data_IF_593653346783
#
_entry.id   IF_593653346783
#
_cell.length_a   1.000
_cell.length_b   1.000
_cell.length_c   1.000
_cell.angle_alpha   90.00
_cell.angle_beta   90.00
_cell.angle_gamma   90.00
#
_symmetry.space_group_name_H-M   'P 1'
#
loop_
_entity.id
_entity.type
_entity.pdbx_description
1 polymer ?
#
# COMPACT_ATOMS: atom_id res chain seq x y z
N UNK A 1 3.51 4.31 19.02
CA UNK A 1 3.14 4.27 16.94
C UNK A 1 3.42 3.65 16.41
N UNK A 2 4.81 2.51 16.79
CA UNK A 2 5.07 1.39 16.05
C UNK A 2 3.59 0.41 15.32
N UNK A 3 2.62 -0.15 16.40
CA UNK A 3 1.55 -0.97 16.47
C UNK A 3 0.60 0.16 15.35
N UNK A 4 0.61 1.50 15.71
CA UNK A 4 -0.45 2.44 14.77
C UNK A 4 0.22 1.88 12.85
N UNK A 5 1.23 2.49 12.71
CA UNK A 5 2.49 2.77 11.39
C UNK A 5 1.82 0.51 10.88
N UNK A 6 2.02 -0.12 11.63
CA UNK A 6 1.85 -1.70 11.11
C UNK A 6 0.35 -1.93 11.07
N UNK A 7 -0.72 -1.59 11.32
CA UNK A 7 -1.70 -1.66 11.27
C UNK A 7 -2.34 -0.94 10.12
N UNK A 8 -1.76 0.47 9.98
CA UNK A 8 -2.14 0.75 8.05
C UNK A 8 -1.28 0.29 7.32
N UNK A 9 -0.49 -0.04 7.31
CA UNK A 9 0.66 -0.92 6.32
C UNK A 9 -0.64 -2.25 6.13
N UNK A 10 -1.10 -2.97 7.32
CA UNK A 10 -1.50 -4.55 7.13
C UNK A 10 -3.22 -3.58 6.50
N UNK A 11 -3.72 -2.40 7.18
CA UNK A 11 -5.41 -1.86 6.50
C UNK A 11 -5.07 -1.82 4.94
N UNK A 12 -3.94 -1.26 4.73
CA UNK A 12 -3.59 -0.88 3.04
C UNK A 12 -3.40 -2.49 2.37
N UNK A 13 -2.79 -3.23 3.17
CA UNK A 13 -2.57 -4.28 1.96
C UNK A 13 -3.65 -5.11 1.55
N UNK A 14 -4.72 -4.60 2.58
CA UNK A 14 -6.30 -6.06 2.12
C UNK A 14 -6.78 -5.41 1.19
N UNK A 15 -7.34 -3.80 1.23
CA UNK A 15 -7.45 -3.19 -0.88
C UNK A 15 -7.39 -3.88 -1.84
N UNK A 16 -5.67 -4.01 -1.76
CA UNK A 16 -4.58 -4.53 -2.84
C UNK A 16 -4.83 -5.71 -3.13
N UNK A 17 -4.78 -6.55 -2.27
CA UNK A 17 -4.88 -8.26 -2.32
C UNK A 17 -6.32 -8.71 -2.94
N UNK A 18 -7.57 -7.95 -2.04
CA UNK A 18 -8.61 -8.07 -2.62
C UNK A 18 -8.78 -7.25 -5.03
N UNK A 19 -8.15 -6.35 -4.42
CA UNK A 19 -8.70 -6.15 -5.79
C UNK A 19 -7.66 -7.46 -7.14
N UNK A 20 -6.27 -7.35 -6.77
CA UNK A 20 -5.49 -8.52 -7.64
C UNK A 20 -6.47 -9.74 -7.67
N UNK A 21 -7.09 -10.16 -6.12
CA UNK A 21 -7.22 -11.61 -6.50
C UNK A 21 -9.01 -11.17 -7.49
N UNK A 22 -9.37 -10.35 -7.84
CA UNK A 22 -11.00 -9.89 -8.45
C UNK A 22 -10.29 -9.81 -9.96
N UNK A 23 -8.92 -9.08 -10.13
CA UNK A 23 -8.47 -9.40 -11.69
C UNK A 23 -8.00 -10.44 -11.94
N UNK A 24 -7.44 -11.21 -11.09
CA UNK A 24 -7.52 -13.33 -11.30
C UNK A 24 -8.82 -13.86 -11.29
N UNK A 25 -10.17 -13.89 -11.21
CA UNK A 25 -10.95 -14.24 -11.05
C UNK A 25 -11.64 -14.88 -9.85
N UNK A 26 -10.74 -14.42 -8.46
CA UNK A 26 -10.96 -15.26 -7.49
C UNK A 26 -12.30 -14.25 -6.51
N UNK A 27 -12.82 -13.30 -6.93
CA UNK A 27 -13.94 -12.45 -6.54
C UNK A 27 -14.87 -12.02 -7.33
N UNK A 28 -14.24 -12.00 -8.51
CA UNK A 28 -14.99 -11.26 -9.45
C UNK A 28 -15.08 -12.19 -10.88
N UNK A 29 -15.55 -12.57 -12.21
CA UNK A 29 -15.76 -13.01 -13.28
C UNK A 29 -14.45 -12.26 -14.06
N UNK A 30 -13.63 -11.31 -13.55
CA UNK A 30 -12.59 -10.65 -14.64
C UNK A 30 -11.75 -11.52 -14.29
N UNK A 31 -10.48 -11.79 -15.79
CA UNK A 31 -9.35 -12.29 -16.05
C UNK A 31 -8.78 -11.12 -16.61
N UNK A 32 -7.97 -10.15 -15.83
CA UNK A 32 -7.44 -9.15 -16.61
C UNK A 32 -6.26 -9.72 -15.79
N UNK A 33 -5.39 -10.45 -16.05
CA UNK A 33 -3.67 -10.91 -15.70
C UNK A 33 -2.79 -9.43 -15.71
N UNK A 34 -2.83 -8.71 -16.20
CA UNK A 34 -2.19 -7.53 -16.43
C UNK A 34 -2.08 -6.58 -15.15
N UNK A 35 -3.68 -6.44 -15.10
CA UNK A 35 -4.10 -5.14 -14.15
C UNK A 35 -3.75 -6.44 -12.54
N UNK A 36 -3.61 -7.64 -12.21
CA UNK A 36 -3.76 -8.46 -11.45
C UNK A 36 -2.80 -8.53 -10.99
N UNK A 37 -1.17 -8.34 -11.84
CA UNK A 37 -0.09 -8.73 -11.42
C UNK A 37 0.58 -7.55 -11.13
N UNK A 38 0.29 -6.21 -11.43
CA UNK A 38 0.64 -4.86 -10.96
C UNK A 38 0.04 -4.73 -9.49
N UNK A 39 -0.86 -5.23 -9.01
CA UNK A 39 -1.70 -4.83 -7.91
C UNK A 39 -1.25 -5.85 -7.31
N UNK A 40 -0.77 -7.05 -7.49
CA UNK A 40 0.05 -8.19 -6.85
C UNK A 40 1.52 -7.68 -6.56
N UNK A 41 2.33 -7.19 -7.26
CA UNK A 41 3.52 -6.38 -6.78
C UNK A 41 3.28 -5.58 -5.94
N UNK A 42 2.02 -4.60 -5.23
CA UNK A 42 1.88 -3.54 -4.61
C UNK A 42 1.92 -4.50 -3.28
N UNK A 43 1.06 -5.69 -3.16
CA UNK A 43 0.67 -6.66 -2.44
C UNK A 43 1.54 -6.86 -1.48
N UNK A 44 2.59 -7.54 -2.37
CA UNK A 44 4.07 -8.15 -1.94
C UNK A 44 5.09 -6.94 -1.43
N UNK A 45 5.00 -6.10 -2.28
CA UNK A 45 6.13 -4.54 -1.42
C UNK A 45 5.03 -3.98 0.31
N UNK A 46 4.42 -3.89 0.16
CA UNK A 46 3.48 -3.85 1.29
C UNK A 46 3.87 -4.83 2.30
N UNK A 47 3.48 -6.40 1.58
CA UNK A 47 3.66 -7.39 2.85
C UNK A 47 5.03 -7.47 3.02
N UNK A 48 5.99 -7.23 2.13
CA UNK A 48 7.70 -7.53 2.59
C UNK A 48 8.01 -6.04 3.53
N UNK A 49 7.14 -5.00 3.38
CA UNK A 49 7.27 -3.73 4.28
C UNK A 49 6.79 -4.29 5.39
N UNK A 50 5.82 -4.78 5.43
CA UNK A 50 5.11 -5.40 6.77
C UNK A 50 5.90 -5.84 8.06
N UNK A 51 6.28 -7.03 6.98
CA UNK A 51 7.29 -7.92 7.75
C UNK A 51 8.78 -7.52 8.47
N UNK A 52 8.97 -6.40 7.43
CA UNK A 52 10.14 -5.68 7.96
C UNK A 52 9.84 -5.01 9.36
N UNK A 53 8.76 -4.23 9.44
CA UNK A 53 8.81 -3.66 10.51
C UNK A 53 8.82 -4.52 11.64
N UNK A 54 8.36 -5.57 11.50
CA UNK A 54 8.21 -6.48 12.56
C UNK A 54 9.81 -6.81 13.62
N UNK A 55 10.83 -6.13 12.92
CA UNK A 55 12.32 -7.07 13.11
C UNK A 55 12.90 -6.43 14.32
N UNK A 56 13.28 -6.15 15.21
CA UNK A 56 13.85 -5.46 16.40
C UNK A 56 14.90 -4.20 15.53
N UNK A 57 15.55 -4.73 14.60
CA UNK A 57 16.60 -3.38 14.05
C UNK A 57 16.50 -2.56 13.41
N UNK A 58 14.96 -2.30 13.03
CA UNK A 58 14.57 -1.84 11.98
C UNK A 58 13.49 -0.32 12.64
N UNK A 59 13.83 0.83 12.42
CA UNK A 59 13.13 1.67 12.00
C UNK A 59 11.64 1.58 11.28
N UNK A 60 10.87 1.76 11.77
CA UNK A 60 9.66 1.13 10.99
C UNK A 60 9.13 2.33 10.32
N UNK A 61 9.33 3.77 10.30
CA UNK A 61 8.72 4.99 9.56
C UNK A 61 9.56 5.45 8.48
N UNK A 62 10.89 5.04 8.20
CA UNK A 62 11.56 5.20 6.93
C UNK A 62 11.30 3.88 6.29
N UNK A 63 10.61 2.68 6.86
CA UNK A 63 10.14 1.71 5.98
C UNK A 63 8.51 1.40 5.57
N UNK A 64 7.94 2.09 5.92
CA UNK A 64 6.80 2.55 6.10
C UNK A 64 6.07 3.64 5.18
N UNK A 65 7.26 4.69 5.15
CA UNK A 65 7.19 6.01 4.65
C UNK A 65 7.65 5.16 2.67
N UNK A 66 8.43 4.01 2.91
CA UNK A 66 8.84 3.75 1.56
C UNK A 66 7.75 2.82 1.12
N UNK A 67 7.21 1.38 1.53
CA UNK A 67 6.34 1.09 1.07
C UNK A 67 4.81 1.43 0.53
N UNK A 68 4.36 2.48 1.63
CA UNK A 68 3.31 3.84 1.43
C UNK A 68 3.56 4.45 0.10
N UNK A 69 4.76 4.70 0.18
CA UNK A 69 5.24 5.71 -1.26
C UNK A 69 4.75 5.22 -2.59
N UNK A 70 5.70 3.99 -2.48
CA UNK A 70 5.85 3.13 -3.69
C UNK A 70 4.43 2.76 -4.26
N UNK A 71 3.08 2.15 -3.31
CA UNK A 71 1.86 1.92 -3.13
C UNK A 71 1.13 3.18 -3.33
N UNK A 72 1.35 3.91 -3.72
CA UNK A 72 0.80 5.39 -3.66
C UNK A 72 1.23 5.79 -5.09
N UNK A 73 2.42 5.76 -5.54
CA UNK A 73 3.09 6.02 -7.29
C UNK A 73 2.68 5.16 -7.87
N UNK A 74 2.40 3.51 -7.68
CA UNK A 74 1.84 2.28 -8.03
C UNK A 74 0.72 3.06 -8.78
N UNK A 75 -0.43 3.16 -7.49
CA UNK A 75 -1.98 3.82 -8.13
C UNK A 75 -2.12 4.90 -8.98
N UNK A 76 -0.81 5.91 -8.46
CA UNK A 76 -1.27 7.13 -9.44
C UNK A 76 -0.87 6.96 -10.86
N UNK A 77 -0.01 5.91 -11.51
CA UNK A 77 -0.12 5.93 -12.96
C UNK A 77 -1.12 5.33 -13.30
N UNK A 78 -1.78 4.05 -12.51
CA UNK A 78 -3.30 3.84 -12.91
C UNK A 78 -4.03 4.82 -12.90
N UNK A 79 -4.47 5.84 -12.14
CA UNK A 79 -5.21 7.01 -11.68
C UNK A 79 -4.82 8.07 -13.53
N UNK A 80 -3.42 7.85 -13.80
CA UNK A 80 -3.36 8.30 -15.49
C UNK A 80 -4.08 7.54 -16.34
N UNK A 81 -3.74 6.20 -16.26
CA UNK A 81 -4.35 5.10 -17.25
C UNK A 81 -5.81 5.40 -17.46
N UNK A 82 -6.50 5.69 -16.21
CA UNK A 82 -8.03 5.70 -15.98
C UNK A 82 -8.69 7.04 -16.75
N UNK A 83 -7.52 8.52 -16.40
CA UNK A 83 -8.07 9.46 -17.16
C UNK A 83 -7.67 9.49 -18.56
N UNK A 84 -6.61 8.60 -19.04
CA UNK A 84 -6.82 8.66 -20.94
C UNK A 84 -7.72 7.33 -21.50
N UNK A 85 -8.38 6.19 -20.50
CA UNK A 85 -8.22 5.24 -21.26
C UNK A 85 -10.05 4.71 -20.53
N UNK A 86 -10.20 5.75 -19.32
CA UNK A 86 -11.96 5.48 -19.03
C UNK A 86 -11.75 4.69 -17.90
N UNK A 87 -12.53 5.08 -16.88
CA UNK A 87 -12.99 3.43 -16.02
C UNK A 87 -13.40 2.19 -16.41
N UNK A 88 -13.01 1.25 -16.63
CA UNK A 88 -13.34 0.02 -16.84
C UNK A 88 -15.14 -0.55 -15.85
N UNK A 89 -15.57 -0.09 -14.60
CA UNK A 89 -16.31 -0.39 -14.06
C UNK A 89 -16.36 0.63 -12.90
N UNK A 90 -17.86 0.97 -12.36
CA UNK A 90 -17.82 1.31 -10.80
C UNK A 90 -17.43 0.54 -9.99
N UNK A 91 -17.25 -0.79 -9.94
CA UNK A 91 -16.64 -1.61 -9.12
C UNK A 91 -15.09 -1.03 -8.85
N UNK A 92 -14.32 -0.67 -9.73
CA UNK A 92 -12.67 -0.25 -9.88
C UNK A 92 -12.65 0.67 -9.66
N UNK A 93 -13.77 2.00 -9.94
CA UNK A 93 -13.54 2.95 -9.10
C UNK A 93 -13.97 3.21 -7.77
N UNK A 94 -14.59 2.33 -7.11
CA UNK A 94 -14.74 2.47 -5.47
C UNK A 94 -13.37 1.73 -5.11
N UNK A 95 -13.20 0.64 -5.18
CA UNK A 95 -12.13 -0.41 -4.95
C UNK A 95 -10.97 0.94 -4.97
N UNK A 96 -10.45 1.87 -5.90
CA UNK A 96 -9.58 2.33 -6.13
C UNK A 96 -9.17 3.18 -5.37
N UNK A 97 -10.59 4.25 -4.96
CA UNK A 97 -10.81 5.15 -3.96
C UNK A 97 -10.58 5.07 -2.77
N UNK A 98 -11.03 3.70 -2.50
CA UNK A 98 -10.68 3.25 -1.07
C UNK A 98 -9.08 2.77 -0.69
N UNK A 99 -8.50 2.69 -1.83
CA UNK A 99 -7.28 2.71 -2.25
C UNK A 99 -5.94 3.86 -1.30
N UNK A 100 -6.73 4.74 -2.18
CA UNK A 100 -5.96 6.18 -2.40
C UNK A 100 -5.84 6.64 -0.99
N UNK A 101 -7.65 6.55 -0.07
CA UNK A 101 -8.03 7.11 0.87
C UNK A 101 -7.30 6.55 2.23
N UNK A 102 -6.44 5.08 1.89
CA UNK A 102 -6.01 4.53 3.05
C UNK A 102 -4.79 4.88 2.82
N UNK A 103 -4.19 4.66 1.68
CA UNK A 103 -2.43 5.27 1.85
C UNK A 103 -2.10 6.55 1.85
N UNK A 104 -3.19 7.48 1.48
CA UNK A 104 -3.31 9.22 2.06
C UNK A 104 -3.31 8.99 3.35
N UNK A 105 -4.45 8.51 4.05
CA UNK A 105 -4.29 8.27 5.78
C UNK A 105 -3.08 8.00 6.67
N UNK A 106 -2.64 6.60 6.18
CA UNK A 106 -1.41 5.99 6.49
C UNK A 106 -0.22 7.12 6.41
N UNK A 107 -0.13 7.30 5.11
CA UNK A 107 1.15 8.41 4.93
C UNK A 107 0.87 9.66 5.50
N UNK A 108 -0.36 10.44 5.59
CA UNK A 108 -0.12 11.31 6.56
C UNK A 108 0.51 11.01 8.08
N UNK A 109 -0.13 9.42 8.68
CA UNK A 109 -0.12 8.60 10.03
C UNK A 109 1.22 8.93 10.28
N UNK A 110 1.71 8.39 8.85
CA UNK A 110 3.64 7.99 9.21
C UNK A 110 4.72 8.91 9.10
N UNK A 111 4.18 10.37 8.03
CA UNK A 111 4.77 11.60 8.48
C UNK A 111 4.68 12.08 9.91
N UNK A 112 3.35 11.98 10.68
CA UNK A 112 3.29 12.83 11.81
C UNK A 112 3.81 11.87 12.73
N UNK A 113 4.89 10.65 13.03
CA UNK A 113 5.36 9.79 13.79
C UNK A 113 6.39 10.80 14.15
N UNK A 114 6.75 10.82 15.31
CA UNK A 114 7.85 11.30 15.76
C UNK A 114 9.33 10.09 15.59
N UNK A 115 10.32 10.83 14.97
CA UNK A 115 11.71 10.11 14.34
C UNK A 115 12.17 9.51 15.72
N UNK A 116 12.50 8.20 15.81
CA UNK A 116 13.27 7.71 16.49
C UNK A 116 14.34 8.07 16.55
N UNK A 117 14.60 9.45 17.68
CA UNK A 117 16.39 9.41 18.01
C UNK A 117 17.23 8.53 18.07
N UNK A 118 17.91 7.59 17.75
CA UNK A 118 19.18 6.90 17.72
C UNK A 118 19.49 7.61 18.90
N UNK A 119 19.58 7.26 20.44
CA UNK A 119 20.53 7.68 20.88
C UNK A 119 22.07 7.19 20.90
N UNK A 120 22.67 7.42 20.10
CA UNK A 120 24.55 7.17 20.00
C UNK A 120 25.09 7.46 21.49
N UNK A 121 25.17 6.18 22.04
CA UNK A 121 25.85 5.94 23.24
C UNK A 121 27.40 6.06 23.07
N UNK A 122 27.30 7.45 24.35
CA UNK A 122 28.73 7.96 23.86
C UNK A 122 29.65 6.82 24.69
N UNK A 123 30.34 6.74 24.04
CA UNK A 123 31.52 5.35 24.43
C UNK A 123 32.75 6.34 25.77
#
# INVERSE_FOLDING_TARGET
MKSLIQLFVAVQFAPFAFAAGSHFGVFTDKNDHGAGTAEAEIVLVLLAGLALTFTRATDVRPVALTVQGFALLGTLIRVTLVLTVGPTTAFDLTVHSIMHITLLAGLATTMRAPRSVSSARPA
#
